data_IF_599993455216
#
_entry.id   IF_599993455216
#
_cell.length_a   1.000
_cell.length_b   1.000
_cell.length_c   1.000
_cell.angle_alpha   90.00
_cell.angle_beta   90.00
_cell.angle_gamma   90.00
#
_symmetry.space_group_name_H-M   'P 1'
#
loop_
_entity.id
_entity.type
_entity.pdbx_description
1 polymer ?
#
# COMPACT_ATOMS: atom_id res chain seq x y z
N UNK A 1 10.79 -17.67 1.63
CA UNK A 1 10.46 -16.65 1.67
C UNK A 1 9.37 -16.52 -0.03
N UNK A 2 8.74 -15.60 0.18
CA UNK A 2 7.83 -15.27 -0.79
C UNK A 2 8.55 -14.74 -1.83
N UNK A 3 7.87 -15.15 -3.52
CA UNK A 3 8.13 -14.24 -4.50
C UNK A 3 6.54 -13.80 -4.80
N UNK A 4 6.49 -12.52 -5.41
CA UNK A 4 5.37 -11.89 -5.67
C UNK A 4 5.21 -11.93 -7.51
N UNK A 5 3.84 -12.23 -7.64
CA UNK A 5 3.27 -12.07 -8.78
C UNK A 5 2.05 -11.27 -9.41
N UNK A 6 2.13 -10.59 -10.33
CA UNK A 6 1.10 -9.57 -10.60
C UNK A 6 0.59 -10.33 -11.80
N UNK A 7 -0.74 -10.56 -12.06
CA UNK A 7 -1.00 -11.07 -13.55
C UNK A 7 -1.91 -10.31 -14.19
N UNK A 8 -1.99 -9.25 -15.10
CA UNK A 8 -3.29 -8.55 -15.92
C UNK A 8 -3.37 -7.51 -14.57
N UNK A 9 -2.71 -7.06 -13.68
CA UNK A 9 -3.76 -6.02 -12.82
C UNK A 9 -4.24 -4.91 -13.44
N UNK A 10 -5.97 -4.98 -13.38
CA UNK A 10 -6.03 -3.81 -13.11
C UNK A 10 -6.74 -3.11 -11.83
N UNK A 11 -6.66 -2.06 -12.00
CA UNK A 11 -7.56 -1.07 -10.85
C UNK A 11 -9.05 0.09 -11.57
N UNK A 12 -9.92 -0.34 -11.60
CA UNK A 12 -11.23 0.66 -11.73
C UNK A 12 -11.51 0.94 -10.82
N UNK A 13 -12.07 2.18 -10.43
CA UNK A 13 -12.91 3.29 -9.68
C UNK A 13 -13.59 2.98 -10.03
N UNK A 14 -15.37 2.55 -9.77
CA UNK A 14 -16.65 3.03 -10.67
C UNK A 14 -16.96 4.65 -9.97
N UNK A 15 -17.37 5.22 -10.82
CA UNK A 15 -18.00 6.53 -11.21
C UNK A 15 -19.65 6.20 -9.98
N UNK A 16 -19.28 7.86 -8.99
CA UNK A 16 -20.27 7.73 -7.83
C UNK A 16 -21.32 7.57 -8.30
N UNK A 17 -22.56 7.40 -7.73
CA UNK A 17 -24.30 7.59 -8.84
C UNK A 17 -24.45 9.24 -8.95
N UNK A 18 -23.79 10.09 -9.02
CA UNK A 18 -23.97 11.30 -8.72
C UNK A 18 -23.14 12.11 -9.89
N UNK A 19 -22.08 11.26 -10.12
CA UNK A 19 -20.89 11.56 -11.49
C UNK A 19 -21.14 11.25 -12.56
N UNK A 20 -22.01 9.85 -12.09
CA UNK A 20 -22.12 8.97 -13.53
C UNK A 20 -23.69 10.23 -14.02
N UNK A 21 -24.03 10.65 -13.30
CA UNK A 21 -25.68 11.43 -13.82
C UNK A 21 -24.73 12.67 -14.24
N UNK A 22 -24.04 13.48 -14.01
CA UNK A 22 -22.92 15.16 -14.19
C UNK A 22 -22.19 14.65 -16.09
N UNK A 23 -21.80 13.70 -15.96
CA UNK A 23 -21.10 12.76 -17.51
C UNK A 23 -21.64 12.51 -18.46
N UNK A 24 -23.06 11.79 -18.22
CA UNK A 24 -24.40 11.94 -19.39
C UNK A 24 -24.92 13.58 -19.47
N UNK A 25 -24.66 14.88 -19.10
CA UNK A 25 -25.10 15.90 -19.38
C UNK A 25 -24.17 16.38 -20.17
N UNK A 26 -23.03 16.37 -19.42
CA UNK A 26 -21.64 16.90 -20.19
C UNK A 26 -21.01 16.52 -21.36
N UNK A 27 -21.51 15.35 -21.81
CA UNK A 27 -21.01 14.67 -23.35
C UNK A 27 -22.00 15.68 -24.17
N UNK A 28 -23.01 16.28 -23.99
CA UNK A 28 -23.72 17.50 -24.58
C UNK A 28 -23.58 18.56 -24.87
N UNK A 29 -21.80 19.50 -24.11
CA UNK A 29 -21.84 20.27 -24.00
C UNK A 29 -20.34 20.30 -24.18
N UNK A 30 -19.32 20.08 -24.83
CA UNK A 30 -18.02 20.63 -25.24
C UNK A 30 -17.55 21.59 -25.43
N UNK A 31 -16.70 22.04 -24.21
CA UNK A 31 -15.81 23.23 -23.82
C UNK A 31 -14.75 22.64 -23.84
N UNK A 32 -13.58 22.94 -24.76
CA UNK A 32 -12.72 22.75 -24.26
C UNK A 32 -11.79 23.46 -23.34
N UNK A 33 -11.52 22.90 -22.24
CA UNK A 33 -10.65 24.21 -21.22
C UNK A 33 -8.99 23.67 -21.33
N UNK A 34 -8.52 24.59 -21.82
CA UNK A 34 -6.65 24.65 -22.23
C UNK A 34 -5.66 24.58 -21.30
N UNK A 35 -5.87 24.08 -19.66
CA UNK A 35 -4.99 24.99 -18.59
C UNK A 35 -5.12 23.56 -17.59
N UNK A 36 -6.20 22.69 -18.21
CA UNK A 36 -6.25 21.14 -17.30
C UNK A 36 -5.02 20.37 -17.35
N UNK A 37 -4.13 20.48 -16.27
CA UNK A 37 -2.61 19.58 -16.34
C UNK A 37 -3.83 18.05 -16.95
N UNK A 38 -3.46 17.43 -18.10
CA UNK A 38 -3.77 16.35 -18.57
C UNK A 38 -3.34 15.31 -17.70
N UNK A 39 -3.89 14.77 -17.10
CA UNK A 39 -4.32 13.44 -15.81
C UNK A 39 -4.00 12.62 -16.66
N UNK A 40 -3.09 11.63 -17.71
CA UNK A 40 -3.76 10.76 -18.40
C UNK A 40 -4.96 9.53 -17.45
N UNK A 41 -5.83 10.08 -16.87
CA UNK A 41 -6.94 9.43 -16.56
C UNK A 41 -7.53 8.58 -17.90
N UNK A 42 -7.62 7.30 -17.97
CA UNK A 42 -8.63 6.63 -18.87
C UNK A 42 -9.77 6.57 -18.14
N UNK A 43 -10.66 7.38 -18.81
CA UNK A 43 -12.15 6.59 -18.32
C UNK A 43 -12.89 6.14 -19.19
N UNK A 44 -13.31 5.04 -18.66
CA UNK A 44 -14.43 3.91 -19.55
C UNK A 44 -15.35 4.06 -18.96
N UNK A 45 -16.84 3.40 -19.41
CA UNK A 45 -18.13 3.35 -19.16
C UNK A 45 -18.02 3.05 -17.61
N UNK A 46 -17.43 2.22 -17.10
CA UNK A 46 -17.19 1.29 -15.85
C UNK A 46 -16.62 2.46 -14.50
N UNK A 47 -16.06 3.19 -15.30
CA UNK A 47 -15.03 4.60 -14.33
C UNK A 47 -13.64 4.36 -14.43
N UNK A 48 -12.94 5.11 -13.82
CA UNK A 48 -11.80 5.50 -13.78
C UNK A 48 -10.66 4.12 -13.58
N UNK A 49 -10.28 4.37 -14.76
CA UNK A 49 -8.92 3.13 -14.61
C UNK A 49 -7.67 3.49 -13.96
N UNK A 50 -7.03 3.41 -12.66
CA UNK A 50 -5.84 3.93 -12.25
C UNK A 50 -4.84 3.22 -12.45
N UNK A 51 -5.47 1.58 -12.31
CA UNK A 51 -4.22 0.36 -13.13
C UNK A 51 -4.48 0.03 -14.22
N UNK A 52 -3.89 0.16 -15.24
CA UNK A 52 -4.07 -1.16 -16.53
C UNK A 52 -3.15 -2.10 -16.78
N UNK A 53 -3.44 -2.88 -16.88
CA UNK A 53 -2.68 -4.40 -17.31
C UNK A 53 -1.58 -4.45 -16.30
N UNK A 54 -1.74 -4.19 -15.62
CA UNK A 54 -0.01 -4.39 -15.14
C UNK A 54 0.97 -5.93 -14.71
N UNK A 55 1.62 -5.86 -15.04
CA UNK A 55 2.57 -7.25 -14.77
C UNK A 55 3.92 -7.18 -14.41
N UNK A 56 3.81 -8.16 -13.14
CA UNK A 56 5.20 -7.54 -12.87
C UNK A 56 5.57 -9.21 -11.90
N UNK A 57 6.61 -9.55 -12.38
CA UNK A 57 7.24 -10.99 -11.40
C UNK A 57 8.30 -10.14 -10.56
N UNK A 58 8.39 -10.68 -9.23
CA UNK A 58 9.28 -10.30 -8.07
C UNK A 58 9.95 -11.63 -7.49
N UNK A 59 11.09 -11.95 -7.83
CA UNK A 59 12.05 -13.12 -6.90
C UNK A 59 12.07 -12.79 -5.64
N UNK A 60 12.56 -14.04 -4.45
CA UNK A 60 12.83 -13.83 -3.21
C UNK A 60 14.31 -13.09 -3.32
N UNK A 61 13.89 -12.05 -2.48
CA UNK A 61 14.79 -11.29 -1.65
C UNK A 61 15.17 -10.15 -2.72
N UNK A 62 14.47 -9.62 -4.22
CA UNK A 62 14.46 -8.74 -4.98
C UNK A 62 14.15 -7.69 -4.36
N UNK A 63 14.91 -6.59 -4.95
CA UNK A 63 14.40 -4.88 -4.47
C UNK A 63 13.86 -4.42 -5.64
N UNK A 64 12.93 -4.42 -5.57
CA UNK A 64 12.03 -3.31 -6.91
C UNK A 64 11.46 -2.05 -6.55
N UNK A 65 11.43 -0.97 -7.44
CA UNK A 65 11.05 0.24 -7.35
C UNK A 65 10.53 0.27 -8.70
N UNK A 66 8.80 1.12 -8.19
CA UNK A 66 8.16 1.63 -8.93
C UNK A 66 8.32 3.00 -9.26
N UNK A 67 8.79 3.45 -10.68
CA UNK A 67 9.35 4.70 -10.60
C UNK A 67 8.24 5.24 -11.93
N UNK A 68 7.71 6.35 -11.64
CA UNK A 68 6.76 7.02 -12.70
C UNK A 68 6.02 8.13 -12.38
N UNK A 69 5.32 8.91 -13.02
CA UNK A 69 4.67 10.53 -12.16
C UNK A 69 3.83 10.35 -11.61
N UNK A 70 3.48 11.53 -11.16
CA UNK A 70 2.03 11.68 -9.88
C UNK A 70 1.04 10.74 -10.67
N UNK A 71 0.30 10.46 -9.72
CA UNK A 71 -1.32 9.79 -10.40
C UNK A 71 -1.13 8.42 -11.21
N UNK A 72 0.24 8.31 -11.66
CA UNK A 72 0.44 6.77 -12.79
C UNK A 72 0.05 5.34 -11.95
N UNK A 73 -0.89 5.09 -10.70
CA UNK A 73 -1.12 4.04 -10.30
C UNK A 73 0.17 3.31 -8.90
N UNK A 74 0.99 3.82 -8.81
CA UNK A 74 2.21 3.26 -8.28
C UNK A 74 1.15 3.05 -6.43
N UNK A 75 1.42 4.21 -5.79
CA UNK A 75 0.58 3.84 -4.73
C UNK A 75 -0.89 2.99 -4.77
N UNK A 76 -1.45 3.00 -5.66
CA UNK A 76 -2.71 1.95 -5.99
C UNK A 76 -1.95 0.31 -5.93
N UNK A 77 -1.07 0.26 -6.43
CA UNK A 77 -0.35 -1.30 -6.80
C UNK A 77 0.02 -1.40 -5.50
N UNK A 78 0.71 -0.80 -4.90
CA UNK A 78 1.34 -1.01 -3.36
C UNK A 78 -0.08 -0.95 -2.48
N UNK A 79 -0.88 -0.56 -2.46
CA UNK A 79 -2.34 -1.19 -1.89
C UNK A 79 -3.08 -1.88 -1.76
N UNK A 80 -2.77 -2.66 -3.08
CA UNK A 80 -3.61 -3.66 -3.89
C UNK A 80 -3.00 -5.08 -3.41
N UNK A 81 -1.40 -4.79 -3.48
CA UNK A 81 -0.55 -6.26 -2.80
C UNK A 81 -0.53 -6.49 -1.19
N UNK A 82 -0.98 -4.82 -0.66
CA UNK A 82 -1.13 -4.86 0.37
C UNK A 82 -2.41 -5.69 1.06
N UNK A 83 -3.27 -5.90 0.15
CA UNK A 83 -4.99 -5.92 -0.01
C UNK A 83 -5.42 -5.06 0.91
N UNK A 84 -5.14 -3.33 1.13
CA UNK A 84 -5.69 -2.00 1.35
C UNK A 84 -6.47 -1.51 0.34
N UNK A 85 -6.82 -2.38 -1.17
CA UNK A 85 -7.33 -2.24 -2.41
C UNK A 85 -7.99 -2.72 -2.70
N UNK A 86 -8.52 -3.34 -3.42
CA UNK A 86 -9.35 -4.43 -4.20
C UNK A 86 -9.08 -4.35 -5.84
N UNK A 87 -8.71 -5.81 -6.26
CA UNK A 87 -8.11 -5.99 -7.33
C UNK A 87 -9.43 -5.93 -8.70
N UNK A 88 -9.46 -5.06 -9.54
CA UNK A 88 -10.83 -5.01 -10.54
C UNK A 88 -10.91 -5.84 -11.33
N UNK A 89 -9.39 -6.77 -11.95
CA UNK A 89 -9.21 -7.82 -12.51
C UNK A 89 -7.93 -8.02 -12.34
N UNK A 90 -7.09 -9.31 -12.95
CA UNK A 90 -6.03 -10.01 -12.88
C UNK A 90 -5.92 -10.84 -11.38
N UNK A 91 -5.16 -11.03 -11.67
CA UNK A 91 -4.29 -12.18 -10.34
C UNK A 91 -3.50 -11.59 -9.91
N UNK A 92 -3.48 -11.84 -8.35
CA UNK A 92 -2.11 -11.67 -7.38
C UNK A 92 -1.49 -12.89 -6.68
N UNK A 93 -0.08 -13.13 -6.83
CA UNK A 93 0.09 -13.99 -5.74
C UNK A 93 1.27 -13.82 -4.96
N UNK A 94 1.22 -14.19 -3.44
CA UNK A 94 2.13 -14.71 -2.64
C UNK A 94 2.87 -15.76 -2.56
N UNK A 95 3.91 -15.78 -3.13
CA UNK A 95 4.61 -17.66 -3.44
C UNK A 95 3.56 -17.99 -4.06
N UNK A 96 2.94 -19.11 -3.60
CA UNK A 96 2.24 -20.27 -4.57
C UNK A 96 0.56 -19.62 -3.96
N UNK A 97 -0.03 -18.87 -3.37
CA UNK A 97 -0.14 -18.37 -2.96
C UNK A 97 -1.61 -17.14 -3.95
N UNK A 98 -2.54 -17.48 -4.10
CA UNK A 98 -3.63 -16.26 -5.40
C UNK A 98 -4.24 -15.93 -3.80
N UNK A 99 -4.00 -14.28 -3.40
CA UNK A 99 -4.50 -13.42 -2.56
C UNK A 99 -5.18 -12.19 -2.81
N UNK A 100 -5.73 -12.84 -3.91
CA UNK A 100 -7.15 -11.30 -4.15
C UNK A 100 -7.73 -11.20 -3.56
N UNK A 101 -8.64 -12.09 -2.42
CA UNK A 101 -9.56 -12.24 -1.40
C UNK A 101 -9.59 -12.25 0.24
N UNK A 102 -7.75 -12.25 0.63
CA UNK A 102 -6.90 -12.35 1.05
C UNK A 102 -7.17 -10.86 2.11
N UNK A 103 -7.82 -11.12 3.27
CA UNK A 103 -7.25 -10.00 3.97
C UNK A 103 -5.94 -9.68 4.78
N UNK A 104 -5.74 -8.49 4.58
CA UNK A 104 -4.40 -7.59 4.82
C UNK A 104 -3.75 -8.27 6.06
N UNK A 105 -4.23 -8.65 7.43
CA UNK A 105 -3.43 -9.53 8.21
C UNK A 105 -3.36 -10.76 8.08
N UNK A 106 -3.41 -11.23 6.68
CA UNK A 106 -3.55 -12.65 6.52
C UNK A 106 -2.35 -12.95 5.13
N UNK A 107 -2.15 -12.06 4.89
CA UNK A 107 -1.10 -12.00 3.38
C UNK A 107 0.66 -11.82 4.36
N UNK A 108 0.93 -12.15 5.59
CA UNK A 108 2.62 -11.54 5.64
C UNK A 108 3.38 -10.93 5.37
N UNK A 109 2.25 -9.67 5.50
CA UNK A 109 3.66 -8.64 4.84
C UNK A 109 3.86 -7.77 5.57
N UNK A 110 4.19 -6.77 5.22
CA UNK A 110 4.62 -4.97 6.22
C UNK A 110 4.03 -3.88 5.00
N UNK A 111 3.85 -3.32 5.46
CA UNK A 111 4.27 -1.78 4.83
C UNK A 111 4.13 -0.68 5.28
N UNK A 112 4.88 0.08 4.99
CA UNK A 112 5.32 1.64 5.77
C UNK A 112 4.91 2.59 4.78
N UNK A 113 4.04 3.24 5.49
CA UNK A 113 2.84 4.47 5.04
C UNK A 113 3.96 5.64 4.71
N UNK A 114 3.12 7.02 3.95
CA UNK A 114 4.05 8.39 4.54
C UNK A 114 4.06 9.10 4.99
N UNK A 115 2.78 8.51 6.00
CA UNK A 115 2.11 9.22 7.17
C UNK A 115 2.86 8.50 8.55
N UNK A 116 3.75 7.54 8.52
CA UNK A 116 4.62 6.64 9.46
C UNK A 116 3.27 5.66 10.28
N UNK A 117 2.08 5.99 10.22
CA UNK A 117 0.92 5.16 10.60
C UNK A 117 1.11 5.01 12.18
N UNK A 118 1.66 6.26 12.88
CA UNK A 118 2.00 5.20 14.35
C UNK A 118 0.40 5.94 15.32
N UNK A 119 0.67 5.04 16.17
CA UNK A 119 -0.61 5.03 16.69
C UNK A 119 -0.02 6.34 18.25
N UNK A 120 -0.87 7.88 17.95
CA UNK A 120 0.13 8.89 19.15
C UNK A 120 -0.47 8.34 20.48
N UNK A 121 -1.52 7.73 20.58
CA UNK A 121 -1.87 7.40 22.14
C UNK A 121 -0.90 6.08 22.75
N UNK A 122 0.12 5.20 22.10
CA UNK A 122 0.93 5.03 22.49
C UNK A 122 2.22 5.42 22.85
N UNK A 123 3.12 4.54 23.18
CA UNK A 123 4.49 4.64 23.58
C UNK A 123 5.48 4.25 22.58
N UNK A 124 6.48 4.65 22.19
CA UNK A 124 7.09 3.81 21.37
C UNK A 124 7.91 2.47 21.37
N UNK A 125 7.80 2.36 22.65
CA UNK A 125 7.77 0.30 22.37
C UNK A 125 6.03 -0.12 22.25
N UNK A 126 5.24 0.60 22.79
CA UNK A 126 4.22 -0.19 22.25
C UNK A 126 3.71 -0.28 20.70
N UNK A 127 3.84 0.43 19.91
CA UNK A 127 4.12 0.93 18.81
C UNK A 127 5.06 0.02 18.10
N UNK A 128 5.79 -0.31 18.64
CA UNK A 128 7.09 -1.34 17.60
C UNK A 128 6.44 -2.96 18.19
N UNK A 129 5.83 -3.14 19.48
CA UNK A 129 5.21 -4.32 19.98
C UNK A 129 4.16 -4.32 18.98
N UNK A 130 3.16 -3.49 18.79
CA UNK A 130 1.81 -3.54 18.53
C UNK A 130 1.70 -4.95 17.26
N UNK A 131 2.27 -5.17 16.45
CA UNK A 131 2.00 -6.49 15.71
C UNK A 131 2.39 -8.00 16.37
N UNK A 132 3.54 -7.79 17.05
CA UNK A 132 3.85 -8.89 17.84
C UNK A 132 2.56 -9.13 19.04
N UNK A 133 1.98 -8.38 19.10
CA UNK A 133 0.92 -8.58 20.74
C UNK A 133 -0.38 -8.92 19.40
N UNK A 134 -0.66 -8.69 18.48
CA UNK A 134 -1.45 -8.89 17.78
C UNK A 134 -1.64 -10.52 17.42
N UNK A 135 -0.33 -10.85 17.05
CA UNK A 135 0.19 -12.05 16.93
C UNK A 135 0.17 -13.51 17.87
N UNK A 136 -0.34 -12.45 19.14
CA UNK A 136 -0.28 -13.26 20.50
C UNK A 136 1.29 -13.73 21.07
N UNK A 137 2.17 -12.95 20.40
CA UNK A 137 3.91 -13.57 20.95
C UNK A 137 4.12 -13.41 22.31
N UNK A 138 4.95 -14.24 22.95
CA UNK A 138 5.04 -14.38 24.15
C UNK A 138 5.59 -12.94 24.28
N UNK A 139 5.26 -12.10 25.67
CA UNK A 139 6.24 -11.31 26.31
C UNK A 139 7.68 -11.36 26.24
N UNK A 140 8.56 -12.38 26.73
CA UNK A 140 9.29 -11.93 26.34
C UNK A 140 10.49 -11.87 24.86
N UNK A 141 9.85 -13.04 24.17
CA UNK A 141 10.01 -12.52 22.45
C UNK A 141 10.04 -11.33 22.07
N UNK A 142 8.94 -10.51 22.67
CA UNK A 142 8.25 -8.91 22.37
C UNK A 142 9.38 -8.19 22.61
N UNK A 143 9.72 -8.62 23.61
CA UNK A 143 10.82 -7.35 24.40
C UNK A 143 12.29 -7.54 24.34
N UNK A 144 12.70 -8.67 23.71
CA UNK A 144 13.53 -9.06 22.86
C UNK A 144 13.83 -7.98 21.45
N UNK A 145 12.99 -8.86 20.61
CA UNK A 145 12.53 -8.16 19.18
C UNK A 145 12.30 -6.21 19.43
N UNK A 146 11.80 -5.99 20.07
CA UNK A 146 11.53 -4.22 20.39
C UNK A 146 13.43 -3.75 20.50
N UNK A 147 13.99 -4.90 21.67
CA UNK A 147 15.46 -4.09 21.68
C UNK A 147 16.28 -4.16 20.99
N UNK A 148 15.81 -5.31 20.22
CA UNK A 148 16.87 -5.31 19.11
C UNK A 148 16.85 -4.29 17.89
N UNK A 149 14.92 -4.51 17.29
CA UNK A 149 15.20 -3.27 16.00
C UNK A 149 15.32 -1.90 17.13
N UNK A 150 14.92 -1.31 18.42
CA UNK A 150 16.05 -0.48 18.96
C UNK A 150 17.40 0.03 18.79
N UNK A 151 18.13 -1.05 19.02
CA UNK A 151 19.47 -0.98 18.79
C UNK A 151 20.00 -0.87 17.22
N UNK A 152 19.12 -1.64 16.66
CA UNK A 152 19.30 -1.05 14.89
C UNK A 152 19.15 0.13 14.49
N UNK A 153 18.25 1.00 15.25
CA UNK A 153 17.65 2.61 14.76
C UNK A 153 18.49 3.27 15.49
N UNK A 154 18.90 2.90 16.34
CA UNK A 154 19.77 3.82 17.71
C UNK A 154 20.68 3.35 18.13
N UNK A 155 21.75 3.01 17.32
CA UNK A 155 23.38 2.00 17.88
C UNK A 155 23.41 2.97 19.13
N UNK A 156 23.80 2.36 20.71
CA UNK A 156 24.44 3.02 21.39
C UNK A 156 25.56 3.23 21.93
N UNK A 157 26.37 3.74 20.62
CA UNK A 157 27.63 4.12 20.29
C UNK A 157 27.85 5.65 19.95
N UNK A 158 26.38 6.70 19.79
CA UNK A 158 26.98 7.99 19.58
C UNK A 158 26.30 8.70 21.00
N UNK A 159 27.12 9.01 22.08
CA UNK A 159 26.60 9.30 23.41
C UNK A 159 25.91 10.65 22.86
N UNK A 160 24.72 10.56 22.66
CA UNK A 160 23.67 12.25 23.18
C UNK A 160 22.31 11.07 23.55
N UNK A 161 22.41 10.64 25.11
CA UNK A 161 21.10 9.95 25.08
C UNK A 161 20.54 11.19 26.25
N UNK A 162 19.50 11.91 25.28
CA UNK A 162 18.40 12.90 25.82
C UNK A 162 17.41 11.50 26.50
N UNK A 163 16.99 12.05 27.69
CA UNK A 163 16.11 11.06 28.16
C UNK A 163 14.98 10.96 27.63
N UNK A 164 14.32 10.18 26.70
CA UNK A 164 13.22 10.07 26.26
C UNK A 164 12.71 8.47 26.40
N UNK A 165 11.74 8.48 27.41
CA UNK A 165 11.45 7.48 28.35
C UNK A 165 10.89 6.11 26.76
N UNK A 166 11.22 5.45 26.73
CA UNK A 166 11.03 4.15 25.75
C UNK A 166 9.71 3.58 27.00
#
# INVERSE_FOLDING_TARGET
MATLSLKNIKKIYPFGIDEARKQKKDKKNKVEDPEKEKVNLQITDKGVVAVQEFNLEVADKEFVVLVGPSGCGKSTTLRMIAGLEEISEGELYIGDRLVNDVAPKDRDIAMVFQNYALYPHMTVYENMAFALKLRHTPKEEIDKAVREAAEILCPSGNGRSGEHQL
#
